data_IF_714096795209
#
_entry.id   IF_714096795209
#
_cell.length_a   1.000
_cell.length_b   1.000
_cell.length_c   1.000
_cell.angle_alpha   90.00
_cell.angle_beta   90.00
_cell.angle_gamma   90.00
#
_symmetry.space_group_name_H-M   'P 1'
#
loop_
_entity.id
_entity.type
_entity.pdbx_description
1 polymer ?
#
# COMPACT_ATOMS: atom_id res chain seq x y z
N UNK A 1 -23.87 13.04 -4.49
CA UNK A 1 -23.73 11.64 -4.10
C UNK A 1 -22.30 11.39 -3.82
N UNK A 2 -21.45 10.96 -2.83
CA UNK A 2 -19.94 10.37 -2.87
C UNK A 2 -19.85 9.03 -3.18
N UNK A 3 -19.25 8.93 -4.43
CA UNK A 3 -18.90 7.45 -4.83
C UNK A 3 -18.19 6.88 -3.42
N UNK A 4 -18.73 6.00 -3.37
CA UNK A 4 -18.43 4.67 -2.65
C UNK A 4 -17.21 4.64 -2.77
N UNK A 5 -15.92 4.31 -1.53
CA UNK A 5 -14.85 4.08 -1.86
C UNK A 5 -14.09 2.57 -1.35
N UNK A 6 -13.49 2.10 -2.29
CA UNK A 6 -13.07 1.03 -2.02
C UNK A 6 -11.81 0.33 -0.97
N UNK A 7 -11.08 -0.13 -0.91
CA UNK A 7 -10.01 -0.84 -0.10
C UNK A 7 -9.20 -1.03 -1.37
N UNK A 8 -7.70 -1.22 -0.92
CA UNK A 8 -6.52 -1.22 -1.76
C UNK A 8 -6.46 -3.04 -2.09
N UNK A 9 -7.31 -3.80 -1.04
CA UNK A 9 -7.66 -5.15 -1.58
C UNK A 9 -8.43 -5.16 -3.07
N UNK A 10 -9.63 -4.77 -2.51
CA UNK A 10 -10.69 -4.24 -3.18
C UNK A 10 -10.18 -3.72 -4.91
N UNK A 11 -8.99 -3.02 -4.63
CA UNK A 11 -8.39 -2.31 -5.60
C UNK A 11 -7.96 -3.45 -6.79
N UNK A 12 -6.83 -4.10 -5.87
CA UNK A 12 -6.46 -5.60 -6.72
C UNK A 12 -7.09 -6.06 -7.34
N UNK A 13 -8.51 -6.70 -6.48
CA UNK A 13 -9.77 -7.11 -7.30
C UNK A 13 -10.19 -7.00 -8.80
N UNK A 14 -10.28 -5.38 -9.11
CA UNK A 14 -10.96 -4.99 -9.94
C UNK A 14 -10.23 -4.56 -10.74
N UNK A 15 -8.39 -4.36 -10.54
CA UNK A 15 -7.41 -4.39 -11.44
C UNK A 15 -7.39 -5.37 -12.31
N UNK A 16 -7.50 -6.66 -11.41
CA UNK A 16 -7.77 -8.28 -12.33
C UNK A 16 -9.00 -8.51 -12.77
N UNK A 17 -10.11 -8.22 -12.74
CA UNK A 17 -11.15 -8.20 -13.80
C UNK A 17 -11.02 -7.13 -14.52
N UNK A 18 -10.69 -6.13 -14.66
CA UNK A 18 -10.21 -5.26 -16.18
C UNK A 18 -9.16 -5.65 -17.13
N UNK A 19 -7.98 -6.76 -16.58
CA UNK A 19 -6.90 -7.15 -17.54
C UNK A 19 -7.83 -7.58 -18.36
N UNK A 20 -8.76 -8.46 -18.25
CA UNK A 20 -9.90 -9.33 -19.81
C UNK A 20 -10.82 -8.13 -20.58
N UNK A 21 -10.80 -7.11 -19.89
CA UNK A 21 -11.14 -5.52 -20.58
C UNK A 21 -9.81 -5.00 -21.76
N UNK A 22 -10.48 -3.88 -22.22
CA UNK A 22 -9.60 -3.17 -23.34
C UNK A 22 -9.99 -1.78 -22.52
N UNK A 23 -10.76 -1.56 -21.22
CA UNK A 23 -10.91 -0.62 -20.54
C UNK A 23 -10.64 0.30 -20.30
N UNK A 24 -10.02 1.72 -20.18
CA UNK A 24 -8.74 2.08 -18.93
C UNK A 24 -9.35 2.44 -17.84
N UNK A 25 -8.62 2.27 -16.63
CA UNK A 25 -8.82 2.45 -15.38
C UNK A 25 -8.16 4.01 -14.66
N UNK A 26 -9.14 4.85 -14.23
CA UNK A 26 -8.42 5.68 -13.56
C UNK A 26 -8.54 5.38 -11.53
N UNK A 27 -7.83 5.71 -11.38
CA UNK A 27 -7.32 5.61 -9.86
C UNK A 27 -7.67 6.78 -9.17
N UNK A 28 -8.30 6.86 -8.15
CA UNK A 28 -8.73 8.47 -7.58
C UNK A 28 -7.90 7.67 -5.73
N UNK A 29 -6.85 8.42 -5.53
CA UNK A 29 -6.64 8.35 -3.95
C UNK A 29 -5.52 8.79 -3.88
N UNK A 30 -5.16 9.50 -2.28
CA UNK A 30 -4.30 10.31 -1.75
C UNK A 30 -2.98 9.87 -2.06
N UNK A 31 -1.90 10.67 -1.74
CA UNK A 31 -0.78 10.31 -2.10
C UNK A 31 -0.02 9.37 -1.18
N UNK A 32 0.80 7.87 -1.50
CA UNK A 32 1.09 7.01 -0.53
C UNK A 32 0.05 6.41 0.20
N UNK A 33 -1.00 6.23 -0.45
CA UNK A 33 -2.12 5.03 0.11
C UNK A 33 -1.18 3.68 -0.56
N UNK A 34 -0.70 3.70 -1.74
CA UNK A 34 -0.08 2.59 -2.39
C UNK A 34 -0.30 2.07 -3.60
N UNK A 35 -1.11 3.15 -4.41
CA UNK A 35 -1.67 3.18 -5.55
C UNK A 35 -0.39 2.74 -6.97
N UNK A 36 0.43 2.80 -6.67
CA UNK A 36 1.35 2.32 -7.75
C UNK A 36 2.30 0.99 -7.87
N UNK A 37 2.13 0.80 -6.03
CA UNK A 37 2.59 -0.31 -5.72
C UNK A 37 1.51 -1.40 -5.85
N UNK A 38 0.21 -1.45 -5.85
CA UNK A 38 -0.72 -2.44 -5.94
C UNK A 38 -0.72 -2.89 -7.55
N UNK A 39 -1.04 -1.73 -8.31
CA UNK A 39 -0.05 -1.68 -9.97
C UNK A 39 0.92 -2.71 -10.63
N UNK A 40 1.90 -2.24 -9.76
CA UNK A 40 3.06 -3.49 -9.93
C UNK A 40 2.80 -4.95 -9.28
N UNK A 41 2.15 -4.61 -8.26
CA UNK A 41 1.77 -6.22 -7.59
C UNK A 41 0.55 -7.11 -8.71
N UNK A 42 -0.37 -6.38 -9.11
CA UNK A 42 -0.88 -7.29 -10.18
C UNK A 42 0.26 -7.63 -10.95
N UNK A 43 0.99 -6.59 -11.71
CA UNK A 43 1.79 -7.08 -13.06
C UNK A 43 2.08 -8.35 -12.97
N UNK A 44 3.09 -8.22 -12.11
CA UNK A 44 3.84 -9.04 -10.92
C UNK A 44 3.26 -10.54 -11.05
N UNK A 45 1.86 -10.45 -10.62
CA UNK A 45 1.66 -11.69 -10.17
C UNK A 45 0.83 -12.33 -11.56
N UNK A 46 0.76 -11.45 -12.47
CA UNK A 46 0.09 -12.31 -13.96
C UNK A 46 1.21 -12.11 -15.22
N UNK A 47 2.70 -12.40 -14.43
CA UNK A 47 4.07 -12.15 -14.96
C UNK A 47 3.30 -11.03 -16.41
N UNK A 48 3.16 -10.31 -15.95
CA UNK A 48 2.77 -8.51 -17.18
C UNK A 48 4.04 -7.55 -16.49
N UNK A 49 4.45 -6.78 -18.24
CA UNK A 49 5.77 -6.08 -18.25
C UNK A 49 4.48 -4.86 -17.27
N UNK A 50 5.46 -4.04 -16.68
CA UNK A 50 4.81 -2.83 -16.33
C UNK A 50 6.04 -1.75 -17.10
N UNK A 51 5.09 -0.88 -17.47
CA UNK A 51 5.97 0.63 -17.92
C UNK A 51 5.00 1.69 -17.14
N UNK A 52 5.80 2.48 -15.85
CA UNK A 52 5.29 3.37 -14.90
C UNK A 52 5.64 4.44 -15.36
N UNK A 53 4.73 5.53 -15.85
CA UNK A 53 5.45 6.50 -16.35
C UNK A 53 4.59 8.02 -15.53
N UNK A 54 5.30 9.02 -14.91
CA UNK A 54 5.09 9.77 -14.10
C UNK A 54 4.50 11.30 -15.10
N UNK A 55 3.42 11.28 -15.18
CA UNK A 55 3.06 12.34 -16.00
C UNK A 55 3.62 13.68 -15.98
N UNK A 56 3.44 14.10 -14.51
CA UNK A 56 3.96 15.36 -14.29
C UNK A 56 5.31 15.86 -13.55
N UNK A 57 6.32 14.52 -14.26
CA UNK A 57 7.17 15.16 -14.61
C UNK A 57 8.04 15.00 -16.32
N UNK A 58 6.74 15.14 -17.11
CA UNK A 58 6.91 14.99 -18.45
C UNK A 58 6.52 15.85 -19.65
N UNK A 59 7.34 16.78 -20.56
CA UNK A 59 6.75 17.40 -21.35
C UNK A 59 6.06 16.50 -22.79
N UNK A 60 5.19 17.49 -23.33
CA UNK A 60 4.51 16.11 -24.23
C UNK A 60 5.21 16.05 -25.60
N UNK A 61 5.96 16.30 -25.63
CA UNK A 61 7.47 15.66 -26.59
C UNK A 61 8.10 14.78 -26.20
N UNK A 62 8.05 14.67 -25.18
CA UNK A 62 8.67 13.30 -24.02
C UNK A 62 8.02 11.79 -24.43
N UNK A 63 6.42 12.40 -24.52
CA UNK A 63 5.55 11.97 -25.03
C UNK A 63 5.40 10.87 -26.45
N UNK A 64 5.19 12.09 -26.39
CA UNK A 64 5.01 11.93 -28.55
C UNK A 64 5.98 11.87 -29.28
N UNK A 65 7.50 11.76 -28.46
CA UNK A 65 8.70 11.36 -29.64
C UNK A 65 9.04 12.65 -30.60
N UNK A 66 10.30 12.27 -31.16
CA UNK A 66 10.70 13.17 -31.91
C UNK A 66 10.65 12.89 -33.56
N UNK A 67 10.41 14.21 -34.43
CA UNK A 67 10.28 14.07 -36.07
C UNK A 67 11.62 13.59 -36.67
N UNK A 68 11.41 12.70 -37.31
CA UNK A 68 12.38 12.31 -37.81
C UNK A 68 12.67 11.93 -39.56
N UNK A 69 13.34 12.32 -40.62
CA UNK A 69 12.92 12.39 -42.12
C UNK A 69 13.68 10.87 -42.16
N UNK A 70 12.40 10.19 -43.11
CA UNK A 70 12.56 8.84 -43.72
C UNK A 70 11.74 9.01 -45.23
N UNK A 71 12.58 8.23 -46.22
CA UNK A 71 11.80 8.47 -47.31
C UNK A 71 11.40 9.74 -47.32
N UNK A 72 11.86 10.90 -47.64
CA UNK A 72 11.23 12.35 -48.29
C UNK A 72 9.80 12.35 -46.93
N UNK A 73 9.80 12.10 -45.81
CA UNK A 73 8.31 12.16 -45.33
C UNK A 73 8.87 12.46 -43.88
N UNK A 74 8.12 13.12 -43.29
CA UNK A 74 8.39 13.08 -41.09
C UNK A 74 7.30 12.26 -40.87
N UNK A 75 8.55 11.47 -40.10
CA UNK A 75 7.91 10.19 -39.21
C UNK A 75 8.00 10.64 -38.23
N UNK A 76 6.68 10.63 -37.08
CA UNK A 76 7.65 10.07 -35.62
C UNK A 76 8.20 9.31 -34.36
N UNK A 77 8.81 9.12 -34.53
CA UNK A 77 10.04 8.35 -33.80
C UNK A 77 9.24 7.78 -32.14
N UNK A 78 8.64 7.01 -32.07
CA UNK A 78 8.33 6.61 -30.35
C UNK A 78 9.01 6.96 -29.49
N UNK A 79 8.96 7.23 -28.47
CA UNK A 79 9.83 7.14 -27.05
C UNK A 79 9.78 5.69 -26.91
N UNK A 80 11.50 5.36 -26.24
CA UNK A 80 12.00 4.24 -26.09
C UNK A 80 11.13 3.11 -25.05
N UNK A 81 10.68 3.54 -24.30
CA UNK A 81 9.85 2.94 -23.57
C UNK A 81 8.33 2.68 -23.67
N UNK A 82 8.09 2.96 -24.64
CA UNK A 82 6.74 2.31 -25.41
C UNK A 82 7.15 1.12 -26.14
N UNK A 83 6.26 0.08 -25.81
CA UNK A 83 6.62 -1.47 -26.56
C UNK A 83 6.58 -1.58 -27.88
N UNK A 84 7.65 -2.35 -28.02
CA UNK A 84 7.43 -2.21 -30.02
C UNK A 84 7.23 -3.52 -30.31
N UNK A 85 7.02 -4.77 -29.44
CA UNK A 85 6.54 -6.00 -30.11
C UNK A 85 5.15 -6.05 -29.81
N UNK A 86 4.43 -5.80 -30.60
CA UNK A 86 2.76 -6.04 -31.03
C UNK A 86 2.30 -7.55 -30.22
N UNK A 87 3.02 -8.67 -29.61
CA UNK A 87 2.48 -9.88 -29.66
C UNK A 87 3.10 -9.39 -27.65
N UNK A 88 3.54 -8.71 -27.35
CA UNK A 88 3.90 -8.68 -25.78
C UNK A 88 2.26 -7.80 -24.73
N UNK A 89 2.37 -8.12 -24.01
CA UNK A 89 1.70 -8.11 -22.93
C UNK A 89 2.17 -7.60 -21.81
N UNK A 90 1.08 -6.06 -21.28
CA UNK A 90 1.59 -5.67 -20.37
C UNK A 90 0.41 -4.35 -19.24
N UNK A 91 0.98 -3.94 -18.40
CA UNK A 91 0.49 -2.63 -17.74
C UNK A 91 1.21 -1.37 -18.28
N UNK A 92 0.40 -0.45 -18.90
CA UNK A 92 0.41 0.88 -19.05
C UNK A 92 0.37 1.92 -18.44
N UNK A 93 1.22 1.93 -17.14
CA UNK A 93 0.65 2.83 -15.89
C UNK A 93 1.03 4.81 -15.86
N UNK A 94 -0.20 5.25 -16.14
CA UNK A 94 -0.20 6.43 -16.62
C UNK A 94 -0.34 7.56 -14.74
N UNK A 95 0.87 7.26 -13.76
CA UNK A 95 0.63 8.15 -12.85
C UNK A 95 1.14 9.29 -12.44
N UNK A 96 0.02 10.45 -11.98
CA UNK A 96 -0.11 11.70 -11.62
C UNK A 96 -1.17 12.74 -12.88
N UNK A 97 -2.03 11.38 -13.82
CA UNK A 97 -2.61 12.30 -14.91
C UNK A 97 -3.01 13.49 -14.86
N UNK A 98 -3.86 13.95 -13.22
CA UNK A 98 -4.46 14.88 -13.13
C UNK A 98 -3.65 16.09 -12.79
N UNK A 99 -2.70 15.48 -12.35
CA UNK A 99 -1.33 16.45 -11.64
C UNK A 99 -0.77 17.21 -12.79
N UNK A 100 -0.67 16.16 -14.68
CA UNK A 100 -0.08 16.82 -14.91
C UNK A 100 -0.58 17.89 -15.98
N UNK A 101 0.44 18.93 -16.56
CA UNK A 101 0.37 20.20 -17.37
C UNK A 101 -0.88 19.77 -18.26
N UNK A 102 -1.99 20.34 -18.84
CA UNK A 102 -2.78 20.31 -19.82
C UNK A 102 -2.35 20.04 -21.19
N UNK A 103 -0.98 20.62 -21.55
CA UNK A 103 -0.42 19.95 -22.92
C UNK A 103 -0.05 18.62 -22.45
N UNK A 104 0.13 18.20 -21.48
CA UNK A 104 0.64 16.58 -21.16
C UNK A 104 -0.64 15.42 -21.53
N UNK A 105 -1.83 16.58 -20.48
CA UNK A 105 -3.03 15.36 -20.95
C UNK A 105 -3.50 15.42 -22.23
N UNK A 106 -3.70 16.43 -23.21
CA UNK A 106 -4.18 16.41 -24.32
C UNK A 106 -2.55 15.54 -25.11
N UNK A 107 -1.58 15.51 -24.66
CA UNK A 107 -0.67 14.39 -25.76
C UNK A 107 -1.26 13.10 -25.00
N UNK A 108 -1.51 12.23 -24.33
CA UNK A 108 -2.18 11.16 -23.52
C UNK A 108 -3.27 10.91 -23.93
N UNK A 109 -4.40 11.53 -24.43
CA UNK A 109 -5.64 11.98 -24.43
C UNK A 109 -5.85 10.50 -25.65
N UNK A 110 -5.18 10.77 -26.43
CA UNK A 110 -5.31 10.03 -28.09
C UNK A 110 -4.96 8.74 -27.58
N UNK A 111 -3.26 8.41 -26.67
CA UNK A 111 -3.63 7.17 -26.66
C UNK A 111 -4.45 6.55 -25.36
N UNK A 112 -4.84 6.99 -24.64
CA UNK A 112 -6.00 6.40 -23.86
C UNK A 112 -7.29 6.16 -24.27
N UNK A 113 -7.72 7.12 -25.45
CA UNK A 113 -9.03 7.02 -26.14
C UNK A 113 -8.71 5.82 -27.11
N UNK A 114 -8.33 6.20 -27.68
CA UNK A 114 -7.71 5.37 -29.41
C UNK A 114 -6.61 4.08 -29.60
N UNK A 115 -5.89 4.34 -28.27
CA UNK A 115 -4.60 3.13 -27.60
C UNK A 115 -3.40 4.10 -29.03
N UNK A 116 -3.49 5.08 -29.27
CA UNK A 116 -3.10 5.80 -30.56
C UNK A 116 -2.21 6.89 -30.02
N UNK A 117 -1.02 7.00 -30.76
CA UNK A 117 0.17 8.29 -30.29
C UNK A 117 0.78 8.96 -31.21
N UNK A 118 0.47 9.29 -32.38
CA UNK A 118 0.23 9.88 -33.95
C UNK A 118 0.57 8.50 -34.62
N UNK A 119 1.73 7.90 -34.98
CA UNK A 119 1.45 6.94 -35.63
C UNK A 119 1.43 5.45 -35.14
N UNK A 120 2.41 5.73 -33.28
CA UNK A 120 2.70 4.79 -33.00
C UNK A 120 1.21 3.91 -32.05
N UNK A 121 1.10 2.83 -32.16
CA UNK A 121 -0.07 1.60 -32.11
C UNK A 121 0.34 1.00 -30.58
N UNK A 122 -0.44 1.49 -29.36
CA UNK A 122 0.22 0.49 -27.72
C UNK A 122 -0.73 -1.04 -28.32
N UNK A 123 0.35 -1.91 -28.18
CA UNK A 123 -0.15 -3.35 -28.47
C UNK A 123 -1.28 -4.17 -27.69
N UNK A 124 -1.99 -4.84 -28.41
CA UNK A 124 -3.35 -5.14 -27.87
C UNK A 124 -3.41 -5.75 -26.16
N UNK A 125 -2.27 -6.24 -25.81
CA UNK A 125 -1.68 -7.34 -24.56
C UNK A 125 -1.85 -6.11 -23.94
N UNK A 126 -1.95 -5.04 -24.04
CA UNK A 126 -1.31 -4.06 -23.01
C UNK A 126 -2.83 -3.24 -22.40
N UNK A 127 -2.78 -2.80 -21.09
CA UNK A 127 -3.92 -2.14 -20.65
C UNK A 127 -3.12 -1.27 -19.92
N UNK A 128 -4.33 -0.02 -19.75
CA UNK A 128 -4.02 1.21 -19.45
C UNK A 128 -4.42 1.89 -18.52
N UNK A 129 -3.59 1.72 -17.38
CA UNK A 129 -3.93 1.63 -15.81
C UNK A 129 -4.07 3.65 -16.00
N UNK A 130 -4.65 4.45 -15.35
CA UNK A 130 -3.82 5.66 -14.71
C UNK A 130 -4.51 6.13 -13.39
N UNK A 131 -3.30 6.92 -12.55
CA UNK A 131 -3.67 7.25 -11.46
C UNK A 131 -3.85 8.58 -11.09
N UNK A 132 -4.11 8.85 -10.33
CA UNK A 132 -3.95 10.73 -9.45
C UNK A 132 -4.66 10.88 -8.21
N UNK A 133 -4.30 12.44 -8.00
CA UNK A 133 -4.50 12.94 -6.68
C UNK A 133 -5.87 12.86 -6.72
N UNK A 134 -6.82 13.00 -4.99
CA UNK A 134 -8.16 13.86 -5.43
C UNK A 134 -8.32 14.88 -5.25
N UNK A 135 -8.88 15.84 -5.80
CA UNK A 135 -9.12 17.35 -5.52
C UNK A 135 -8.95 17.86 -4.23
N UNK A 136 -9.25 17.27 -3.12
CA UNK A 136 -9.15 17.32 -1.77
C UNK A 136 -8.35 17.16 -1.02
N UNK A 137 -6.69 16.51 -1.83
CA UNK A 137 -5.59 16.00 -1.43
C UNK A 137 -4.61 17.55 -1.61
N UNK A 138 -5.18 18.81 -1.63
CA UNK A 138 -4.96 20.17 -2.05
C UNK A 138 -3.32 20.09 -2.65
N UNK A 139 -3.13 18.91 -3.62
CA UNK A 139 -1.79 19.20 -4.86
C UNK A 139 -2.49 20.11 -5.58
N UNK A 140 -1.30 20.23 -7.07
CA UNK A 140 -2.08 20.77 -8.05
C UNK A 140 -2.41 19.63 -8.91
N UNK A 141 -3.68 19.88 -9.14
CA UNK A 141 -5.11 19.53 -9.90
C UNK A 141 -5.47 19.79 -10.90
N UNK A 142 -5.14 19.43 -12.53
CA UNK A 142 -5.97 19.96 -13.26
C UNK A 142 -7.45 19.54 -13.77
N UNK A 143 -8.36 20.14 -14.10
CA UNK A 143 -9.38 19.20 -14.37
C UNK A 143 -9.22 18.16 -15.75
N UNK A 144 -9.57 17.01 -15.32
CA UNK A 144 -9.75 16.22 -16.78
C UNK A 144 -10.76 16.65 -17.78
N UNK A 145 -10.76 16.69 -19.26
CA UNK A 145 -11.06 16.62 -19.98
C UNK A 145 -12.91 15.82 -19.57
N UNK A 146 -14.37 16.03 -19.89
CA UNK A 146 -15.19 15.39 -19.99
C UNK A 146 -15.27 13.49 -20.78
N UNK A 147 -14.71 14.13 -21.66
CA UNK A 147 -14.55 12.97 -22.95
C UNK A 147 -13.50 11.98 -22.58
N UNK A 148 -12.06 12.89 -22.07
CA UNK A 148 -11.76 11.32 -21.33
C UNK A 148 -11.84 10.47 -19.72
N UNK A 149 -12.66 11.45 -19.08
CA UNK A 149 -13.52 10.98 -18.05
C UNK A 149 -14.45 9.85 -18.17
N UNK A 150 -15.91 10.37 -18.81
CA UNK A 150 -16.49 9.41 -19.56
C UNK A 150 -15.72 8.06 -20.41
N UNK A 151 -14.41 7.45 -20.70
CA UNK A 151 -13.81 6.57 -20.96
C UNK A 151 -13.45 5.86 -20.07
N UNK A 152 -13.34 6.19 -18.91
CA UNK A 152 -12.54 5.13 -17.97
C UNK A 152 -13.15 4.85 -17.26
N UNK A 153 -12.50 3.57 -16.32
CA UNK A 153 -13.83 2.99 -15.64
C UNK A 153 -12.77 4.07 -13.90
N UNK A 154 -13.49 4.51 -13.08
CA UNK A 154 -13.30 5.65 -11.65
C UNK A 154 -13.87 4.88 -10.36
N UNK A 155 -12.51 4.42 -9.89
CA UNK A 155 -11.92 3.82 -8.58
C UNK A 155 -11.95 4.46 -7.56
N UNK A 156 -12.22 5.14 -6.30
CA UNK A 156 -12.17 5.85 -5.69
C UNK A 156 -11.05 5.29 -4.37
N UNK A 157 -9.94 5.04 -3.95
CA UNK A 157 -9.24 4.31 -2.99
C UNK A 157 -9.15 5.13 -1.77
N UNK A 158 -9.48 4.39 -0.66
CA UNK A 158 -8.80 4.54 0.50
C UNK A 158 -8.13 3.52 1.17
N UNK A 159 -7.09 4.14 2.24
CA UNK A 159 -6.27 3.34 2.69
C UNK A 159 -6.89 2.53 4.05
N UNK A 160 -6.92 1.67 4.64
CA UNK A 160 -7.99 1.15 5.74
C UNK A 160 -6.54 0.23 6.41
N UNK A 161 -6.61 0.48 7.30
CA UNK A 161 -5.59 -0.66 8.54
C UNK A 161 -5.40 -1.81 8.49
N UNK A 162 -6.02 -2.63 7.66
CA UNK A 162 -6.88 -4.20 7.81
C UNK A 162 -5.83 -4.42 6.24
N UNK A 163 -6.02 -3.75 5.66
CA UNK A 163 -5.03 -3.78 4.41
C UNK A 163 -3.61 -3.34 4.39
N UNK A 164 -3.48 -2.04 5.40
CA UNK A 164 -2.39 -2.00 5.26
C UNK A 164 -1.29 -2.67 6.27
N UNK A 165 -2.31 -3.92 7.26
CA UNK A 165 -1.45 -4.50 8.46
C UNK A 165 -0.70 -5.95 7.44
N UNK A 166 -1.77 -6.12 6.22
CA UNK A 166 -1.61 -7.40 5.62
C UNK A 166 -0.22 -7.35 4.51
N UNK A 167 0.04 -6.22 4.06
CA UNK A 167 1.10 -5.24 3.51
C UNK A 167 2.47 -5.11 4.80
N UNK A 168 2.36 -4.75 6.06
CA UNK A 168 3.46 -4.79 7.28
C UNK A 168 3.56 -5.63 7.30
N UNK A 169 3.04 -6.83 7.67
CA UNK A 169 3.49 -8.16 7.67
C UNK A 169 4.13 -8.97 6.97
N UNK A 170 3.95 -9.16 5.69
CA UNK A 170 4.36 -9.69 4.61
C UNK A 170 5.64 -8.93 4.41
N UNK A 171 5.98 -7.58 4.22
CA UNK A 171 6.89 -6.78 3.88
C UNK A 171 7.58 -6.59 5.43
N UNK A 172 7.31 -7.69 6.23
CA UNK A 172 8.37 -7.40 7.47
C UNK A 172 8.61 -6.23 7.84
N UNK A 173 7.62 -5.20 8.25
CA UNK A 173 7.88 -4.05 8.62
C UNK A 173 8.03 -3.72 10.09
N UNK A 174 8.55 -3.14 10.98
CA UNK A 174 8.95 -2.87 12.16
C UNK A 174 7.34 -2.98 13.16
N UNK A 175 7.70 -4.11 14.21
CA UNK A 175 6.38 -4.14 14.96
C UNK A 175 6.09 -2.87 15.88
N UNK A 176 6.88 -1.98 16.07
CA UNK A 176 6.03 -0.80 16.37
C UNK A 176 5.06 -0.24 15.72
N UNK A 177 5.68 -0.01 14.53
CA UNK A 177 4.46 0.21 13.29
C UNK A 177 3.38 -0.27 13.33
N UNK A 178 3.16 -1.49 13.55
CA UNK A 178 1.84 -3.04 13.24
C UNK A 178 1.25 -2.56 14.50
N UNK A 179 2.12 -2.62 15.60
CA UNK A 179 1.33 -2.30 16.86
C UNK A 179 0.40 -1.12 17.77
N UNK A 180 0.88 -0.13 17.06
CA UNK A 180 0.76 1.71 17.07
C UNK A 180 -0.51 1.76 16.27
N UNK A 181 -0.26 0.96 14.84
CA UNK A 181 -1.98 1.47 13.56
C UNK A 181 -2.85 0.41 14.37
N UNK A 182 -2.52 -0.63 14.60
CA UNK A 182 -3.01 -1.61 15.36
C UNK A 182 -4.12 -1.15 16.69
N UNK A 183 -3.28 0.00 17.35
CA UNK A 183 -3.97 0.41 18.56
C UNK A 183 -4.82 1.87 18.19
N UNK A 184 -4.49 2.61 17.14
CA UNK A 184 -4.47 3.92 16.16
C UNK A 184 -4.50 3.40 15.06
N UNK A 185 -5.67 3.43 14.22
CA UNK A 185 -6.12 2.98 12.89
C UNK A 185 -6.58 4.18 12.33
N UNK A 186 -6.83 5.45 12.81
CA UNK A 186 -6.91 6.72 12.75
C UNK A 186 -5.76 7.54 12.42
N UNK A 187 -4.80 6.95 12.85
CA UNK A 187 -3.66 8.01 12.56
C UNK A 187 -2.41 7.18 11.52
N UNK A 188 -3.13 5.83 10.63
CA UNK A 188 -2.56 5.75 9.28
C UNK A 188 -2.53 6.28 8.44
N UNK A 189 -3.55 7.27 8.05
CA UNK A 189 -3.46 8.49 6.73
C UNK A 189 -4.25 9.76 7.29
N UNK A 190 -3.22 10.91 7.76
CA UNK A 190 -3.34 12.23 8.23
C UNK A 190 -3.81 13.02 6.88
N UNK A 191 -4.39 14.26 7.01
CA UNK A 191 -4.51 14.99 6.40
C UNK A 191 -3.15 16.01 6.52
N UNK A 192 -2.47 16.93 5.57
CA UNK A 192 -1.58 17.94 5.74
C UNK A 192 -2.40 18.64 6.28
N UNK A 193 -1.41 19.63 7.75
CA UNK A 193 -2.06 20.69 7.78
C UNK A 193 -0.96 21.67 7.10
N UNK A 194 -2.17 22.38 6.17
CA UNK A 194 -1.70 23.71 5.39
C UNK A 194 -1.22 24.78 5.43
N UNK A 195 -1.50 25.53 6.99
CA UNK A 195 -1.47 26.90 7.78
C UNK A 195 -0.10 26.70 8.52
N UNK A 196 0.17 25.49 8.73
CA UNK A 196 1.63 24.80 9.34
C UNK A 196 2.79 24.43 8.23
N UNK A 197 3.52 25.59 7.95
CA UNK A 197 4.93 25.42 7.11
C UNK A 197 5.83 24.61 8.17
N UNK A 198 5.96 24.84 9.12
CA UNK A 198 6.64 24.61 10.32
C UNK A 198 6.81 23.00 10.55
N UNK A 199 5.83 22.05 10.23
CA UNK A 199 5.30 20.72 9.97
C UNK A 199 5.18 19.49 8.72
N UNK A 200 5.71 20.06 7.85
CA UNK A 200 4.96 20.01 6.15
C UNK A 200 4.77 18.44 6.37
N UNK A 201 5.09 17.65 7.29
CA UNK A 201 4.76 16.12 7.39
C UNK A 201 3.72 15.37 7.89
N UNK A 202 2.77 14.29 7.27
CA UNK A 202 2.00 13.78 7.73
C UNK A 202 1.99 12.32 7.74
N UNK A 203 0.99 12.24 7.94
CA UNK A 203 1.12 10.47 7.93
C UNK A 203 0.19 9.92 7.15
N UNK A 204 0.87 8.63 6.50
CA UNK A 204 0.72 8.03 5.33
C UNK A 204 0.83 6.57 5.46
N UNK A 205 0.46 5.37 4.49
CA UNK A 205 1.31 4.30 4.64
C UNK A 205 2.84 4.29 4.10
N UNK A 206 2.88 4.96 3.38
CA UNK A 206 4.58 5.13 2.51
C UNK A 206 5.15 5.47 3.41
N UNK A 207 4.91 6.86 4.68
CA UNK A 207 5.64 7.34 5.78
C UNK A 207 5.81 6.13 6.71
N UNK A 208 4.57 6.06 7.04
CA UNK A 208 5.20 4.41 8.02
C UNK A 208 6.02 3.71 7.58
N UNK A 209 5.95 3.26 6.01
CA UNK A 209 7.08 2.48 5.53
C UNK A 209 8.15 2.81 5.51
N UNK A 210 8.48 4.40 5.57
CA UNK A 210 9.80 4.86 5.46
C UNK A 210 10.52 4.70 7.69
N UNK A 211 9.65 5.70 7.88
CA UNK A 211 9.37 4.86 9.68
C UNK A 211 10.10 3.97 10.04
N UNK A 212 9.09 2.89 9.35
CA UNK A 212 10.16 1.10 10.06
C UNK A 212 11.29 0.79 9.52
N UNK A 213 11.51 1.19 7.91
CA UNK A 213 13.17 1.33 7.85
C UNK A 213 14.25 2.10 8.70
N UNK A 214 13.87 3.18 8.97
CA UNK A 214 14.62 4.14 10.13
C UNK A 214 14.33 3.55 11.47
N UNK A 215 13.39 2.96 12.18
CA UNK A 215 13.52 2.32 13.28
C UNK A 215 14.07 0.83 13.33
N UNK A 216 14.33 0.29 11.90
CA UNK A 216 14.89 -1.00 11.72
C UNK A 216 16.57 -0.89 11.75
N UNK A 217 17.27 0.52 11.34
CA UNK A 217 18.20 1.57 11.25
C UNK A 217 18.92 1.43 12.79
N UNK A 218 18.16 2.14 13.65
CA UNK A 218 18.04 2.48 14.72
C UNK A 218 16.98 2.93 15.42
N UNK A 219 17.02 1.79 16.65
CA UNK A 219 15.72 2.05 17.66
C UNK A 219 15.61 2.96 19.01
N UNK A 220 16.96 3.61 19.22
CA UNK A 220 17.18 4.66 20.09
C UNK A 220 16.30 5.83 20.08
N UNK A 221 15.15 5.85 20.39
CA UNK A 221 13.29 6.96 20.51
C UNK A 221 14.28 8.74 20.37
N UNK A 222 14.91 8.38 21.80
CA UNK A 222 15.74 9.57 21.70
C UNK A 222 16.15 10.66 20.75
N UNK A 223 17.00 9.33 19.82
CA UNK A 223 18.07 10.24 18.87
C UNK A 223 16.62 10.47 17.77
N UNK A 224 16.14 9.33 17.62
CA UNK A 224 15.13 9.57 16.51
C UNK A 224 13.86 10.50 16.55
N UNK A 225 13.81 10.84 17.50
CA UNK A 225 12.22 11.40 17.67
C UNK A 225 12.01 12.48 16.95
N UNK A 226 13.14 13.67 16.51
CA UNK A 226 13.04 14.63 15.22
C UNK A 226 12.61 13.96 13.91
N UNK A 227 13.70 12.81 13.70
CA UNK A 227 12.95 12.28 12.62
C UNK A 227 12.08 11.46 12.16
N UNK A 228 11.27 10.67 13.59
CA UNK A 228 9.75 10.17 13.96
C UNK A 228 8.60 11.25 13.12
N UNK A 229 9.01 12.70 14.04
CA UNK A 229 8.13 14.00 13.49
C UNK A 229 8.47 14.60 12.16
N UNK A 230 9.71 14.06 11.42
CA UNK A 230 9.42 14.64 9.98
C UNK A 230 8.95 13.93 8.82
N UNK A 231 8.60 12.51 9.63
CA UNK A 231 8.10 11.43 8.58
C UNK A 231 6.92 11.12 8.68
N UNK A 232 5.85 11.30 9.79
CA UNK A 232 4.53 11.27 10.40
C UNK A 232 3.81 12.27 10.65
N UNK A 233 4.44 13.45 10.67
CA UNK A 233 4.23 14.19 11.12
C UNK A 233 4.37 14.63 12.76
N UNK A 234 4.13 15.68 13.40
CA UNK A 234 4.31 16.52 14.83
C UNK A 234 3.31 15.16 15.71
N UNK A 235 2.14 15.66 15.43
CA UNK A 235 1.55 14.80 16.04
C UNK A 235 1.01 13.03 16.23
N UNK A 236 1.31 13.01 15.25
CA UNK A 236 1.42 11.32 14.84
C UNK A 236 2.66 10.70 15.56
N UNK A 237 3.59 11.49 15.38
CA UNK A 237 5.20 11.28 15.99
C UNK A 237 5.18 11.44 17.32
N UNK A 238 4.13 12.41 17.91
CA UNK A 238 4.53 12.51 19.94
C UNK A 238 3.26 11.06 20.10
N UNK A 239 2.32 10.98 19.78
CA UNK A 239 1.57 9.60 19.61
C UNK A 239 2.66 7.86 19.82
N UNK A 240 3.31 8.22 18.96
CA UNK A 240 3.74 6.98 18.12
C UNK A 240 5.09 6.56 19.13
N UNK A 241 5.99 8.13 19.54
CA UNK A 241 6.59 8.07 20.79
C UNK A 241 6.30 7.69 22.35
N UNK A 242 5.10 8.14 22.46
CA UNK A 242 4.48 7.66 23.38
C UNK A 242 3.58 6.37 23.68
N UNK A 243 3.69 5.52 22.77
CA UNK A 243 3.10 4.55 22.52
C UNK A 243 4.19 3.54 22.12
N UNK A 244 5.49 3.94 22.01
CA UNK A 244 6.31 2.83 22.14
C UNK A 244 7.42 2.28 23.42
N UNK A 245 6.97 3.50 24.44
CA UNK A 245 6.93 2.87 25.56
C UNK A 245 6.51 2.41 26.85
N UNK A 246 5.69 1.60 26.03
CA UNK A 246 4.43 0.67 26.38
C UNK A 246 5.55 -0.39 26.28
N UNK A 247 5.77 -0.66 24.99
CA UNK A 247 6.91 -2.02 25.16
C UNK A 247 7.50 -2.57 26.23
N UNK A 248 8.45 -1.23 27.09
CA UNK A 248 8.92 -1.34 28.52
C UNK A 248 8.33 -2.20 29.45
N UNK A 249 6.99 -2.25 29.32
CA UNK A 249 6.04 -3.24 30.44
C UNK A 249 6.03 -4.69 29.92
N UNK A 250 6.21 -4.83 28.76
CA UNK A 250 5.81 -6.15 27.63
C UNK A 250 6.75 -7.02 28.94
N UNK A 251 6.09 -8.17 29.04
CA UNK A 251 6.86 -9.25 29.40
C UNK A 251 7.93 -9.72 28.74
N UNK A 252 8.72 -10.76 29.30
CA UNK A 252 9.85 -11.05 28.16
C UNK A 252 9.01 -12.09 27.17
N UNK A 253 8.99 -11.84 25.90
CA UNK A 253 8.56 -12.25 24.60
C UNK A 253 8.97 -14.10 24.55
N UNK A 254 10.35 -13.65 24.70
CA UNK A 254 10.64 -14.93 24.45
C UNK A 254 10.45 -16.46 25.18
N UNK A 255 9.95 -16.01 26.63
CA UNK A 255 9.79 -16.93 27.66
C UNK A 255 8.48 -17.21 27.51
N UNK A 256 7.20 -16.68 26.63
CA UNK A 256 6.29 -16.86 26.05
C UNK A 256 6.44 -18.37 25.50
N UNK A 257 7.18 -18.31 24.14
CA UNK A 257 7.76 -19.36 23.61
C UNK A 257 8.52 -20.30 24.65
N UNK A 258 9.16 -20.19 25.55
CA UNK A 258 9.58 -21.32 26.15
C UNK A 258 8.19 -21.99 27.14
N UNK A 259 7.08 -21.26 27.27
CA UNK A 259 5.75 -22.43 27.96
C UNK A 259 5.58 -21.28 29.28
N UNK A 260 6.56 -20.32 29.41
CA UNK A 260 5.89 -19.64 30.42
C UNK A 260 4.92 -18.22 30.25
N UNK A 261 3.57 -18.48 31.01
CA UNK A 261 2.48 -17.36 30.61
C UNK A 261 2.55 -16.49 31.88
N UNK A 262 2.97 -15.47 31.66
CA UNK A 262 2.64 -14.44 32.47
C UNK A 262 1.37 -13.68 32.44
N UNK A 263 0.63 -13.08 33.50
CA UNK A 263 -0.46 -12.38 33.48
C UNK A 263 -0.53 -11.27 32.61
N UNK A 264 -0.92 -11.08 32.02
CA UNK A 264 -1.28 -9.52 30.88
C UNK A 264 -2.02 -8.54 31.32
N UNK A 265 -1.68 -7.90 32.08
CA UNK A 265 -2.77 -6.48 31.79
C UNK A 265 -3.85 -6.28 30.63
N UNK A 266 -4.99 -6.21 30.99
CA UNK A 266 -5.83 -5.97 30.13
C UNK A 266 -6.04 -4.60 29.20
N UNK A 267 -5.06 -4.03 29.23
CA UNK A 267 -4.93 -2.42 28.17
C UNK A 267 -4.44 -2.57 26.93
N UNK A 268 -5.47 -2.29 26.29
CA UNK A 268 -5.56 -2.07 24.63
C UNK A 268 -3.89 -1.61 24.10
N UNK A 269 -3.56 -1.27 24.36
CA UNK A 269 -2.05 -0.30 23.90
C UNK A 269 -0.95 -1.51 24.33
N UNK A 270 -1.17 -2.35 25.50
CA UNK A 270 -0.04 -3.50 26.27
C UNK A 270 -0.59 -4.48 25.20
N UNK A 271 -1.61 -4.50 25.11
CA UNK A 271 -2.40 -6.12 24.32
C UNK A 271 -1.71 -5.81 23.01
N UNK A 272 -1.99 -4.80 21.85
CA UNK A 272 -1.12 -4.63 20.49
C UNK A 272 0.04 -5.16 20.50
N UNK A 273 0.55 -4.22 21.75
CA UNK A 273 2.24 -3.95 21.52
C UNK A 273 2.62 -5.65 21.46
N UNK A 274 2.19 -6.38 22.64
CA UNK A 274 2.88 -7.71 22.67
C UNK A 274 1.92 -8.37 21.61
N UNK A 275 0.89 -8.32 21.05
CA UNK A 275 0.60 -9.51 20.02
C UNK A 275 1.64 -8.90 18.71
N UNK A 276 2.00 -7.82 18.33
CA UNK A 276 3.31 -7.36 17.26
C UNK A 276 4.26 -7.52 17.77
N UNK A 277 4.96 -7.87 19.02
CA UNK A 277 6.24 -8.25 19.43
C UNK A 277 5.98 -9.83 19.81
N UNK A 278 5.34 -10.48 19.68
CA UNK A 278 5.09 -12.23 19.64
C UNK A 278 5.07 -12.64 18.19
N UNK A 279 4.08 -11.73 17.27
CA UNK A 279 4.33 -11.85 15.81
C UNK A 279 5.65 -11.90 15.45
N UNK A 280 6.04 -10.76 15.61
CA UNK A 280 7.77 -10.34 15.32
C UNK A 280 8.70 -11.73 15.61
N UNK A 281 8.48 -12.17 16.71
CA UNK A 281 9.83 -13.01 17.35
C UNK A 281 8.80 -14.48 17.01
N UNK A 282 8.02 -14.72 16.21
CA UNK A 282 7.81 -16.37 16.04
C UNK A 282 8.53 -16.75 14.37
N UNK A 283 9.15 -17.55 15.10
CA UNK A 283 10.23 -18.24 14.13
C UNK A 283 9.64 -19.47 12.87
N UNK A 284 8.55 -19.97 13.18
CA UNK A 284 7.85 -20.73 12.27
C UNK A 284 8.03 -22.60 13.08
N UNK A 285 8.95 -22.46 14.40
CA UNK A 285 9.00 -23.88 14.46
C UNK A 285 8.00 -24.55 15.50
N UNK A 286 7.96 -25.86 15.45
CA UNK A 286 6.52 -26.71 16.28
C UNK A 286 6.28 -26.10 17.59
N UNK A 287 7.58 -26.31 18.52
CA UNK A 287 7.28 -25.61 19.70
C UNK A 287 6.93 -24.41 19.80
N UNK A 288 7.46 -23.28 19.14
CA UNK A 288 6.79 -21.56 18.53
C UNK A 288 5.12 -22.25 18.32
N UNK A 289 4.54 -23.05 17.48
CA UNK A 289 3.40 -23.31 17.19
C UNK A 289 2.66 -23.44 18.44
N UNK A 290 3.21 -24.28 19.09
CA UNK A 290 2.59 -25.07 20.22
C UNK A 290 2.17 -24.17 21.13
N UNK A 291 3.23 -23.64 21.62
CA UNK A 291 3.37 -22.37 22.79
C UNK A 291 2.36 -20.93 22.27
N UNK A 292 2.22 -20.53 20.84
CA UNK A 292 1.42 -19.81 20.78
C UNK A 292 0.03 -20.13 20.86
N UNK A 293 -0.11 -21.29 20.52
CA UNK A 293 -2.13 -21.31 20.81
C UNK A 293 -2.39 -21.43 21.97
N UNK A 294 -1.46 -22.37 22.88
CA UNK A 294 -1.92 -21.82 24.49
C UNK A 294 -1.67 -20.92 24.87
N UNK A 295 -0.88 -20.01 24.68
CA UNK A 295 -0.65 -18.79 25.16
C UNK A 295 -1.98 -17.45 24.24
N UNK A 296 -2.62 -18.12 22.97
CA UNK A 296 -3.26 -17.32 22.40
C UNK A 296 -4.96 -17.43 23.69
N UNK A 297 -4.94 -18.26 24.15
CA UNK A 297 -6.19 -18.74 25.27
C UNK A 297 -5.94 -18.23 26.34
N UNK A 298 -4.76 -17.51 26.52
CA UNK A 298 -4.82 -16.99 27.75
C UNK A 298 -5.45 -15.38 27.91
N UNK A 299 -5.20 -14.81 26.49
CA UNK A 299 -5.52 -13.27 26.08
C UNK A 299 -6.99 -13.56 26.18
N UNK A 300 -7.34 -12.07 26.01
CA UNK A 300 -9.03 -11.48 25.92
C UNK A 300 -9.25 -12.14 24.60
N UNK A 301 -10.01 -12.80 24.04
CA UNK A 301 -10.71 -13.44 23.11
C UNK A 301 -9.83 -12.57 21.50
N UNK A 302 -10.42 -11.67 21.52
CA UNK A 302 -10.15 -10.58 20.20
C UNK A 302 -8.73 -10.42 20.05
N UNK A 303 -7.98 -10.43 20.82
CA UNK A 303 -6.42 -10.66 20.90
C UNK A 303 -6.13 -11.77 20.59
N UNK A 304 -6.42 -12.91 21.01
CA UNK A 304 -5.97 -14.30 20.55
C UNK A 304 -5.96 -14.39 19.48
N UNK A 305 -7.11 -14.46 18.94
CA UNK A 305 -7.63 -14.33 17.52
C UNK A 305 -6.52 -13.49 16.60
N UNK A 306 -6.54 -12.32 16.64
CA UNK A 306 -5.79 -11.38 16.08
C UNK A 306 -4.10 -12.05 16.20
N UNK A 307 -4.09 -12.12 17.10
CA UNK A 307 -2.75 -13.03 17.30
C UNK A 307 -2.37 -14.11 15.78
N UNK A 308 -3.18 -15.00 16.42
CA UNK A 308 -3.27 -16.06 15.42
C UNK A 308 -3.37 -15.54 13.77
N UNK A 309 -4.59 -15.23 13.53
CA UNK A 309 -4.76 -14.67 12.34
C UNK A 309 -3.35 -14.01 11.68
N UNK A 310 -2.72 -12.91 12.38
CA UNK A 310 -1.46 -12.10 12.13
C UNK A 310 -0.14 -12.93 11.71
N UNK A 311 -0.34 -14.38 12.76
CA UNK A 311 0.50 -15.19 12.29
C UNK A 311 0.91 -16.02 11.00
N UNK A 312 -0.68 -16.36 11.14
CA UNK A 312 -1.10 -17.17 9.40
C UNK A 312 -0.65 -15.96 8.26
N UNK A 313 -0.65 -14.73 8.66
CA UNK A 313 0.04 -13.93 7.26
C UNK A 313 1.17 -13.80 7.12
N UNK A 314 2.24 -14.13 8.33
CA UNK A 314 3.37 -14.24 8.45
C UNK A 314 3.99 -15.50 7.68
N UNK A 315 3.57 -16.70 8.27
CA UNK A 315 3.71 -17.98 7.81
C UNK A 315 2.58 -18.80 8.32
N UNK A 316 1.91 -19.24 6.69
CA UNK A 316 0.52 -20.11 6.45
C UNK A 316 0.99 -21.71 6.98
N UNK A 317 2.08 -21.70 7.33
CA UNK A 317 2.44 -23.06 7.80
C UNK A 317 1.73 -23.40 9.57
N UNK A 318 1.81 -22.50 10.06
CA UNK A 318 1.03 -22.43 11.41
C UNK A 318 -0.94 -23.02 10.88
N UNK A 319 -1.52 -22.79 10.01
CA UNK A 319 -2.62 -23.29 9.91
C UNK A 319 -2.82 -25.15 9.22
N UNK A 320 -1.39 -25.88 8.97
CA UNK A 320 -1.08 -27.12 8.86
C UNK A 320 -0.78 -27.98 10.58
N UNK A 321 -0.90 -27.29 11.50
CA UNK A 321 -0.60 -27.48 12.77
C UNK A 321 -1.60 -28.13 13.36
N UNK A 322 -1.35 -29.55 14.14
CA UNK A 322 -2.44 -30.31 14.99
C UNK A 322 -2.95 -29.36 16.05
N UNK A 323 -2.22 -28.38 16.59
CA UNK A 323 -3.07 -27.33 17.25
C UNK A 323 -4.19 -27.07 16.57
N UNK A 324 -4.02 -26.29 15.39
CA UNK A 324 -4.55 -25.44 15.12
C UNK A 324 -6.20 -25.89 14.91
N UNK A 325 -6.42 -27.08 14.49
CA UNK A 325 -8.11 -27.93 14.20
C UNK A 325 -8.99 -27.68 15.55
N UNK A 326 -8.16 -28.10 17.00
CA UNK A 326 -8.60 -27.43 17.94
C UNK A 326 -8.89 -26.27 18.30
N UNK A 327 -7.91 -25.29 17.94
CA UNK A 327 -8.14 -24.06 18.02
C UNK A 327 -9.31 -23.24 17.23
N UNK A 328 -9.43 -23.83 15.88
CA UNK A 328 -10.44 -23.04 15.22
C UNK A 328 -11.46 -23.73 15.70
N UNK A 329 -11.98 -25.14 16.12
CA UNK A 329 -13.33 -25.37 16.93
C UNK A 329 -13.98 -24.55 17.75
N UNK A 330 -12.83 -24.18 18.32
CA UNK A 330 -13.14 -23.03 19.67
C UNK A 330 -13.08 -21.67 18.86
N UNK A 331 -12.30 -21.72 18.18
CA UNK A 331 -12.31 -19.33 18.21
C UNK A 331 -12.94 -19.54 16.49
N UNK A 332 -13.16 -20.62 15.69
CA UNK A 332 -13.80 -20.26 14.16
C UNK A 332 -14.48 -19.17 13.72
N UNK A 333 -15.50 -18.87 14.63
CA UNK A 333 -16.82 -18.00 14.45
C UNK A 333 -16.11 -16.54 14.63
N UNK A 334 -15.25 -16.23 14.98
CA UNK A 334 -14.27 -15.35 14.99
C UNK A 334 -13.40 -14.83 13.72
N UNK A 335 -12.84 -15.92 13.10
CA UNK A 335 -12.06 -15.83 11.64
C UNK A 335 -12.90 -14.82 10.81
N UNK A 336 -14.13 -15.33 10.58
CA UNK A 336 -15.31 -14.72 9.13
C UNK A 336 -15.04 -13.60 9.29
#
# INVERSE_FOLDING_TARGET
MITPSISTTELYTHIQTLLDTDTPLFIHGSPGIGKSYIVADVAKKNDLELIDIRLSQMDPVDLRGVPSIKDDQTVWMPPVFFPKDKESEGILFLDELNSAPPSVQAAIYQLVLNRKMGEYELPRGWRIVCAGNRVSDRGVVFRLPSPLVNRMVHLHVTARFEDFKLFAIKEKLHHFVIGFLGFRPDLLSTEPIIEDDANPAFATPRSYHMLSNILKANENMNQIAPIIYGTIGYSSGIEFTSYVKVYEELPDVASIYEGIYPQIKKQPALLYALVSALVEYFNGSDTHKEHLFAFSETLPTEFGVMLIKDVIIKDESIATHSAFDKWLAKYGEYII
#
